data_IF_922073142905
#
_entry.id   IF_922073142905
#
_cell.length_a   1.000
_cell.length_b   1.000
_cell.length_c   1.000
_cell.angle_alpha   90.00
_cell.angle_beta   90.00
_cell.angle_gamma   90.00
#
_symmetry.space_group_name_H-M   'P 1'
#
loop_
_entity.id
_entity.type
_entity.pdbx_description
1 polymer ?
#
# COMPACT_ATOMS: atom_id res chain seq x y z
N UNK A 1 4.63 5.15 13.85
CA UNK A 1 3.35 4.47 12.60
C UNK A 1 3.96 5.49 11.41
N UNK A 2 4.19 4.43 10.57
CA UNK A 2 4.74 5.00 9.34
C UNK A 2 4.18 6.27 8.51
N UNK A 3 2.42 6.70 8.67
CA UNK A 3 2.16 7.50 7.87
C UNK A 3 1.98 8.88 8.81
N UNK A 4 2.20 8.63 10.00
CA UNK A 4 2.37 9.86 11.04
C UNK A 4 4.04 10.43 10.60
N UNK A 5 4.84 9.73 9.92
CA UNK A 5 5.98 9.53 9.93
C UNK A 5 6.66 10.76 8.65
N UNK A 6 5.56 9.94 7.77
CA UNK A 6 5.69 10.46 6.02
C UNK A 6 4.61 11.69 5.97
N UNK A 7 3.28 11.58 6.62
CA UNK A 7 2.36 12.46 6.20
C UNK A 7 2.13 13.31 7.70
N UNK A 8 1.90 14.60 7.41
CA UNK A 8 1.99 15.81 8.19
C UNK A 8 0.17 15.09 8.46
N UNK A 9 -0.98 15.06 7.71
CA UNK A 9 -2.31 14.90 8.29
C UNK A 9 -2.78 14.49 6.64
N UNK A 10 -4.11 14.39 6.69
CA UNK A 10 -5.31 14.43 5.21
C UNK A 10 -4.95 14.97 4.82
N UNK A 11 -4.63 16.74 5.21
CA UNK A 11 -4.35 17.66 3.80
C UNK A 11 -2.58 17.56 3.20
N UNK A 12 -2.15 16.72 3.89
CA UNK A 12 -0.89 16.59 3.26
C UNK A 12 -0.46 16.81 1.70
N UNK A 13 0.48 17.96 1.33
CA UNK A 13 0.33 18.26 -0.43
C UNK A 13 0.70 16.88 -1.44
N UNK A 14 1.55 15.86 -0.28
CA UNK A 14 1.51 14.54 -1.22
C UNK A 14 0.21 13.57 -1.10
N UNK A 15 -0.60 13.93 -1.01
CA UNK A 15 -2.22 13.32 -0.89
C UNK A 15 -3.15 14.17 -1.55
N UNK A 16 -3.04 15.50 -2.25
CA UNK A 16 -3.63 16.36 -2.74
C UNK A 16 -4.31 15.84 -4.02
N UNK A 17 -3.72 15.12 -4.56
CA UNK A 17 -4.44 14.78 -6.08
C UNK A 17 -5.27 13.11 -5.09
N UNK A 18 -4.79 12.56 -4.44
CA UNK A 18 -5.72 11.47 -3.35
C UNK A 18 -7.37 11.97 -2.49
N UNK A 19 -8.42 10.39 -3.06
CA UNK A 19 -9.58 11.40 -2.11
C UNK A 19 -9.31 10.72 -1.13
N UNK A 20 -8.25 11.56 0.41
CA UNK A 20 -7.28 10.99 1.39
C UNK A 20 -8.94 11.23 2.54
N UNK A 21 -9.22 10.44 3.34
CA UNK A 21 -9.65 10.71 4.45
C UNK A 21 -9.10 9.49 5.32
N UNK A 22 -9.70 10.27 6.66
CA UNK A 22 -9.02 8.98 8.08
C UNK A 22 -9.84 8.98 8.66
N UNK A 23 -9.86 7.57 8.98
CA UNK A 23 -10.89 6.69 9.33
C UNK A 23 -11.44 6.78 10.93
N UNK A 24 -11.82 5.77 11.21
CA UNK A 24 -12.16 5.64 12.90
C UNK A 24 -10.90 5.56 13.71
N UNK A 25 -10.22 4.78 13.31
CA UNK A 25 -8.87 4.33 13.66
C UNK A 25 -7.49 5.31 13.60
N UNK A 26 -8.35 6.47 12.98
CA UNK A 26 -6.99 7.26 12.73
C UNK A 26 -5.98 7.32 12.06
N UNK A 27 -6.44 6.08 10.57
CA UNK A 27 -5.77 5.85 9.51
C UNK A 27 -5.89 6.59 8.85
N UNK A 28 -4.94 6.97 7.28
CA UNK A 28 -5.23 7.89 6.32
C UNK A 28 -5.38 6.32 5.16
N UNK A 29 -7.20 6.90 4.67
CA UNK A 29 -7.32 5.86 3.31
C UNK A 29 -7.84 6.25 2.26
N UNK A 30 -7.53 5.86 0.88
CA UNK A 30 -8.31 6.41 -0.22
C UNK A 30 -9.64 5.82 -0.44
N UNK A 31 -10.59 7.18 -0.47
CA UNK A 31 -11.80 6.84 -1.28
C UNK A 31 -11.74 6.33 -2.62
N UNK A 32 -12.21 4.95 -2.89
CA UNK A 32 -12.04 4.76 -4.42
C UNK A 32 -13.12 4.71 -5.04
N UNK A 33 -13.72 4.39 -6.55
CA UNK A 33 -14.59 4.53 -7.05
C UNK A 33 -15.64 3.16 -6.60
N UNK A 34 -15.03 2.19 -6.05
CA UNK A 34 -15.77 0.78 -5.84
C UNK A 34 -16.29 0.33 -4.46
N UNK A 35 -16.69 1.46 -3.51
CA UNK A 35 -17.37 2.02 -2.63
C UNK A 35 -18.74 1.17 -2.24
N UNK A 36 -19.07 0.63 -3.39
CA UNK A 36 -20.23 -0.23 -3.33
C UNK A 36 -20.46 -1.37 -3.98
N UNK A 37 -19.21 -2.35 -4.39
CA UNK A 37 -19.06 -3.24 -4.68
C UNK A 37 -18.91 -4.47 -3.54
N UNK A 38 -19.70 -5.55 -3.15
CA UNK A 38 -19.63 -6.55 -2.54
C UNK A 38 -18.54 -6.84 -1.92
N UNK A 39 -17.07 -6.42 -1.08
CA UNK A 39 -16.07 -6.73 -1.13
C UNK A 39 -15.72 -5.87 0.07
N UNK A 40 -14.29 -6.22 0.54
CA UNK A 40 -14.00 -5.77 2.22
C UNK A 40 -13.69 -4.31 1.93
N UNK A 41 -13.70 -4.03 3.42
CA UNK A 41 -13.44 -2.49 3.58
C UNK A 41 -12.18 -1.82 3.32
N UNK A 42 -10.71 -3.00 3.11
CA UNK A 42 -9.68 -2.80 3.30
C UNK A 42 -9.34 -2.48 1.46
N UNK A 43 -10.07 -3.51 0.34
CA UNK A 43 -10.12 -3.23 -0.52
C UNK A 43 -10.80 -2.09 -1.33
N UNK A 44 -12.13 -1.81 -0.82
CA UNK A 44 -13.01 -0.39 -1.07
C UNK A 44 -12.29 0.46 -0.53
N UNK A 45 -11.41 0.61 0.21
CA UNK A 45 -10.97 2.12 0.87
C UNK A 45 -9.34 1.76 1.68
N UNK A 46 -8.48 1.41 0.71
CA UNK A 46 -7.05 0.93 0.91
C UNK A 46 -6.15 2.25 1.67
N UNK A 47 -5.97 1.25 2.68
CA UNK A 47 -4.48 2.23 3.38
C UNK A 47 -3.82 2.93 2.62
N UNK A 48 -3.39 4.43 2.88
CA UNK A 48 -2.48 4.80 2.17
C UNK A 48 -0.92 4.61 2.34
N UNK A 49 0.16 4.16 1.86
CA UNK A 49 1.56 3.89 2.28
C UNK A 49 2.23 4.75 1.84
N UNK A 50 3.64 5.50 2.08
CA UNK A 50 4.14 6.32 1.59
C UNK A 50 5.15 5.41 0.60
N UNK A 51 5.50 6.02 -0.51
CA UNK A 51 5.97 6.08 -1.47
C UNK A 51 7.59 5.57 -1.36
N UNK A 52 7.70 6.70 -0.65
CA UNK A 52 9.53 6.86 -0.12
C UNK A 52 9.69 6.35 1.37
N UNK A 53 9.29 5.08 1.45
CA UNK A 53 9.96 4.43 2.39
C UNK A 53 10.24 2.75 2.51
N UNK A 54 11.70 2.37 2.87
CA UNK A 54 12.25 1.05 2.99
C UNK A 54 11.63 -0.19 2.70
N UNK A 55 10.29 -0.27 4.59
CA UNK A 55 9.47 -1.12 4.73
C UNK A 55 8.41 -1.22 3.80
N UNK A 56 7.99 0.18 2.94
CA UNK A 56 7.08 0.01 1.58
C UNK A 56 7.48 -1.05 0.83
N UNK A 57 8.76 -0.49 0.34
CA UNK A 57 8.94 -0.79 -0.99
C UNK A 57 9.13 -2.51 -0.77
N UNK A 58 9.86 -3.00 0.59
CA UNK A 58 10.03 -4.33 1.11
C UNK A 58 8.93 -5.10 0.85
N UNK A 59 7.44 -4.41 1.44
CA UNK A 59 6.54 -5.07 1.35
C UNK A 59 6.25 -4.65 -0.15
N UNK A 60 5.91 -4.16 -0.84
CA UNK A 60 5.70 -4.15 -2.58
C UNK A 60 6.24 -5.28 -3.35
N UNK A 61 7.49 -5.30 -3.02
CA UNK A 61 8.37 -6.92 -3.45
C UNK A 61 8.43 -8.03 -2.97
N UNK A 62 7.85 -7.92 -1.57
CA UNK A 62 7.89 -9.30 -1.29
C UNK A 62 6.39 -9.95 -1.52
N UNK A 63 5.00 -8.77 -1.97
CA UNK A 63 4.02 -9.23 -2.58
C UNK A 63 3.89 -9.49 -3.79
N UNK A 64 4.78 -8.79 -4.29
CA UNK A 64 4.95 -9.27 -6.09
C UNK A 64 5.08 -10.40 -6.32
N UNK A 65 6.86 -10.94 -5.20
CA UNK A 65 6.86 -12.00 -5.81
C UNK A 65 6.25 -12.55 -5.41
N UNK A 66 5.47 -12.85 -4.14
CA UNK A 66 4.34 -13.93 -3.58
C UNK A 66 3.19 -14.11 -4.84
N UNK A 67 2.57 -13.23 -5.15
CA UNK A 67 1.13 -12.93 -6.21
C UNK A 67 1.92 -13.72 -7.44
N UNK A 68 3.15 -13.38 -7.54
CA UNK A 68 3.50 -13.37 -9.59
C UNK A 68 3.98 -15.10 -9.25
N UNK A 69 3.66 -15.79 -8.45
CA UNK A 69 3.55 -17.24 -8.53
C UNK A 69 2.12 -17.33 -8.91
N UNK A 70 1.25 -16.50 -8.81
CA UNK A 70 -0.26 -16.56 -10.08
C UNK A 70 -0.56 -16.11 -11.22
N UNK A 71 1.01 -15.34 -11.70
CA UNK A 71 1.22 -14.79 -13.08
C UNK A 71 2.93 -15.38 -13.47
N UNK A 72 2.55 -16.63 -14.10
CA UNK A 72 3.91 -16.87 -15.06
C UNK A 72 4.26 -15.99 -15.62
N UNK A 73 5.74 -15.70 -15.23
CA UNK A 73 6.69 -14.90 -16.17
C UNK A 73 6.68 -13.64 -15.52
N UNK A 74 7.81 -13.32 -14.63
CA UNK A 74 9.14 -12.44 -14.55
C UNK A 74 9.80 -13.30 -13.65
N UNK A 75 11.29 -13.13 -14.45
CA UNK A 75 12.86 -13.66 -14.12
C UNK A 75 13.25 -13.61 -13.04
N UNK A 76 13.81 -14.78 -12.77
CA UNK A 76 15.07 -15.00 -11.63
C UNK A 76 15.67 -13.81 -11.52
N UNK A 77 15.35 -13.37 -10.32
CA UNK A 77 16.27 -12.88 -8.92
C UNK A 77 15.47 -12.44 -8.02
N UNK A 78 14.73 -13.26 -7.49
CA UNK A 78 13.32 -12.93 -5.98
C UNK A 78 14.14 -13.89 -4.87
N UNK A 79 15.33 -14.71 -5.31
CA UNK A 79 15.33 -15.61 -4.17
C UNK A 79 16.30 -15.30 -2.97
N UNK A 80 17.41 -14.29 -4.12
CA UNK A 80 18.40 -14.33 -3.49
C UNK A 80 17.42 -12.41 -1.97
N UNK A 81 16.42 -12.39 -2.24
CA UNK A 81 15.99 -10.82 -1.17
C UNK A 81 15.84 -11.72 -0.45
N UNK A 82 14.88 -13.04 -0.35
CA UNK A 82 14.17 -13.56 1.03
C UNK A 82 15.42 -14.25 1.65
N UNK A 83 16.27 -14.30 1.42
CA UNK A 83 17.49 -15.20 1.96
C UNK A 83 17.54 -14.52 2.98
N UNK A 84 17.82 -13.21 2.98
CA UNK A 84 18.32 -12.30 4.08
C UNK A 84 17.08 -12.20 5.30
N UNK A 85 16.16 -12.93 5.64
CA UNK A 85 15.15 -12.99 6.63
C UNK A 85 15.63 -13.66 7.52
#
# INVERSE_FOLDING_TARGET
MIQKESFVNVDDEKLKTLRAFKDKNGIIRLKTKILYRPDSEDFKTPVILPSQNELVNRLVIYYHVKNAHAAQGLSLEAEDILSGF
#
